data_IF_191712118398
#
_entry.id   IF_191712118398
#
_cell.length_a   1.000
_cell.length_b   1.000
_cell.length_c   1.000
_cell.angle_alpha   90.00
_cell.angle_beta   90.00
_cell.angle_gamma   90.00
#
_symmetry.space_group_name_H-M   'P 1'
#
loop_
_entity.id
_entity.type
_entity.pdbx_description
1 polymer ?
#
# COMPACT_ATOMS: atom_id res chain seq x y z
N UNK A 1 9.08 17.43 3.78
CA UNK A 1 8.63 16.35 4.62
C UNK A 1 7.60 17.56 5.16
N UNK A 2 7.55 18.56 4.68
CA UNK A 2 6.40 19.20 6.04
C UNK A 2 5.29 19.82 4.70
N UNK A 3 4.93 19.51 3.47
CA UNK A 3 4.15 19.51 2.73
C UNK A 3 3.03 19.04 2.98
N UNK A 4 2.96 17.41 3.25
CA UNK A 4 1.39 16.96 3.45
C UNK A 4 0.83 17.48 4.78
N UNK A 5 1.11 18.39 5.65
CA UNK A 5 0.30 19.14 6.37
C UNK A 5 -0.28 20.34 6.14
N UNK A 6 0.00 20.77 5.01
CA UNK A 6 -0.50 22.18 4.60
C UNK A 6 -1.34 21.86 3.33
N UNK A 7 -1.84 20.70 3.09
CA UNK A 7 -2.77 20.64 1.81
C UNK A 7 -4.06 19.98 2.78
N UNK A 8 -5.30 20.67 1.60
CA UNK A 8 -6.38 20.59 1.90
C UNK A 8 -7.04 19.23 2.50
N UNK A 9 -8.29 19.48 2.85
CA UNK A 9 -9.07 18.38 3.16
C UNK A 9 -9.46 17.05 2.21
N UNK A 10 -9.05 17.32 0.91
CA UNK A 10 -8.68 16.55 -0.03
C UNK A 10 -7.93 14.96 0.36
N UNK A 11 -8.58 13.67 0.12
CA UNK A 11 -7.88 13.00 -0.17
C UNK A 11 -6.61 12.88 -0.81
N UNK A 12 -7.00 13.10 -2.12
CA UNK A 12 -6.29 13.71 -3.28
C UNK A 12 -4.93 14.36 -3.51
N UNK A 13 -5.16 15.42 -3.05
CA UNK A 13 -4.29 16.62 -2.34
C UNK A 13 -3.11 16.22 -1.62
N UNK A 14 -3.88 15.67 -0.32
CA UNK A 14 -3.19 15.13 0.94
C UNK A 14 -2.01 13.95 0.30
N UNK A 15 -2.46 12.71 -0.74
CA UNK A 15 -1.94 11.84 -1.18
C UNK A 15 -0.55 12.39 -2.22
N UNK A 16 -1.35 12.93 -3.23
CA UNK A 16 -0.36 13.94 -4.04
C UNK A 16 0.97 14.69 -3.05
N UNK A 17 0.68 15.44 -1.71
CA UNK A 17 1.18 16.01 -1.46
C UNK A 17 2.35 14.79 -0.45
N UNK A 18 1.78 13.86 0.05
CA UNK A 18 2.70 12.86 0.25
C UNK A 18 3.94 12.71 -0.85
N UNK A 19 3.71 11.84 -2.19
CA UNK A 19 4.09 11.50 -3.20
C UNK A 19 5.19 12.67 -3.56
N UNK A 20 4.79 13.89 -3.51
CA UNK A 20 6.15 15.19 -4.01
C UNK A 20 6.74 15.34 -2.23
N UNK A 21 6.30 14.63 -1.23
CA UNK A 21 7.06 15.01 -0.18
C UNK A 21 8.24 14.05 -0.31
N UNK A 22 8.41 12.89 -0.73
CA UNK A 22 9.33 11.56 -0.91
C UNK A 22 10.04 11.96 -1.58
N UNK A 23 9.27 12.51 -2.67
CA UNK A 23 10.45 12.73 -4.73
C UNK A 23 11.80 13.49 -4.42
N UNK A 24 12.01 14.44 -3.38
CA UNK A 24 13.60 14.51 -3.57
C UNK A 24 14.80 13.75 -2.87
N UNK A 25 13.79 13.10 -1.99
CA UNK A 25 14.95 12.12 -1.09
C UNK A 25 14.59 10.98 -1.61
N UNK A 26 13.97 10.55 -2.76
CA UNK A 26 14.11 9.00 -3.32
C UNK A 26 14.71 9.47 -4.50
N UNK A 27 14.93 10.58 -5.49
CA UNK A 27 15.56 10.89 -6.93
C UNK A 27 17.17 11.32 -6.26
N UNK A 28 17.19 11.76 -5.03
CA UNK A 28 18.72 11.93 -4.75
C UNK A 28 19.43 10.70 -4.80
N UNK A 29 18.94 9.96 -3.86
CA UNK A 29 19.16 8.56 -3.90
C UNK A 29 18.93 7.24 -4.98
N UNK A 30 18.75 7.86 -5.74
CA UNK A 30 18.19 6.95 -7.20
C UNK A 30 19.05 7.22 -8.71
N UNK A 31 19.37 6.32 -9.22
CA UNK A 31 20.25 6.32 -10.52
C UNK A 31 18.51 6.28 -11.52
N UNK A 32 19.13 7.05 -13.31
CA UNK A 32 17.97 7.38 -13.40
C UNK A 32 16.96 6.04 -14.27
N UNK A 33 17.06 5.49 -14.19
CA UNK A 33 15.66 4.23 -14.29
C UNK A 33 14.83 4.13 -13.09
N UNK A 34 15.50 4.12 -12.17
CA UNK A 34 14.73 4.20 -10.72
C UNK A 34 13.61 5.38 -10.57
N UNK A 35 14.58 6.24 -10.97
CA UNK A 35 13.37 7.83 -10.87
C UNK A 35 12.64 7.32 -11.98
N UNK A 36 12.45 7.05 -13.18
CA UNK A 36 11.40 6.69 -13.52
C UNK A 36 10.13 5.78 -13.13
N UNK A 37 10.64 4.89 -12.42
CA UNK A 37 9.91 3.88 -11.90
C UNK A 37 8.89 4.26 -10.68
N UNK A 38 9.72 5.07 -10.11
CA UNK A 38 9.31 5.90 -8.55
C UNK A 38 7.79 6.53 -9.52
N UNK A 39 8.22 7.58 -10.70
CA UNK A 39 7.56 8.90 -11.22
C UNK A 39 6.22 7.31 -11.98
N UNK A 40 6.38 6.47 -12.74
CA UNK A 40 5.55 5.79 -13.12
C UNK A 40 4.61 5.09 -11.87
N UNK A 41 5.38 4.44 -10.72
CA UNK A 41 4.51 3.75 -9.30
C UNK A 41 3.37 4.85 -8.80
N UNK A 42 4.03 6.66 -9.18
CA UNK A 42 2.71 7.40 -8.56
C UNK A 42 2.05 7.54 -9.05
N UNK A 43 2.08 7.71 -10.49
CA UNK A 43 0.81 7.60 -11.49
C UNK A 43 0.22 6.59 -11.77
N UNK A 44 0.50 5.23 -11.40
CA UNK A 44 -0.59 4.55 -11.45
C UNK A 44 -1.34 4.34 -10.31
N UNK A 45 -0.94 4.69 -9.37
CA UNK A 45 -1.72 4.68 -7.54
C UNK A 45 -2.44 6.04 -8.00
N UNK A 46 -2.24 6.87 -8.27
CA UNK A 46 -3.05 7.88 -8.96
C UNK A 46 -4.00 7.44 -9.28
N UNK A 47 -3.83 7.08 -10.32
CA UNK A 47 -4.91 6.69 -12.08
C UNK A 47 -5.57 5.18 -11.04
N UNK A 48 -5.44 4.73 -10.05
CA UNK A 48 -6.02 3.81 -9.53
C UNK A 48 -6.90 4.20 -8.23
N UNK A 49 -6.55 5.29 -7.76
CA UNK A 49 -7.21 5.80 -6.75
C UNK A 49 -8.62 6.69 -7.39
N UNK A 50 -8.00 7.10 -8.87
CA UNK A 50 -9.08 8.18 -9.56
C UNK A 50 -10.06 6.98 -9.92
N UNK A 51 -10.04 5.92 -10.17
CA UNK A 51 -10.60 4.83 -11.08
C UNK A 51 -11.60 4.45 -10.18
N UNK A 52 -10.93 3.77 -8.87
CA UNK A 52 -11.76 3.65 -7.74
C UNK A 52 -13.18 4.78 -7.59
N UNK A 53 -12.67 6.21 -7.06
CA UNK A 53 -13.65 7.24 -7.06
C UNK A 53 -14.69 7.01 -7.96
N UNK A 54 -14.52 7.15 -9.45
CA UNK A 54 -15.16 7.30 -10.68
C UNK A 54 -16.39 5.64 -10.52
N UNK A 55 -15.27 4.71 -10.13
CA UNK A 55 -16.46 3.75 -9.66
C UNK A 55 -17.64 3.62 -8.93
N UNK A 56 -17.15 4.46 -7.63
CA UNK A 56 -18.34 4.70 -6.56
C UNK A 56 -19.14 5.86 -7.27
N UNK A 57 -18.90 6.25 -7.92
CA UNK A 57 -19.87 7.81 -8.01
C UNK A 57 -20.88 7.12 -9.31
N UNK A 58 -20.26 6.14 -10.33
CA UNK A 58 -21.24 5.55 -11.10
C UNK A 58 -22.37 4.67 -10.15
N UNK A 59 -21.79 3.82 -9.21
CA UNK A 59 -22.33 2.89 -8.43
C UNK A 59 -23.53 3.34 -7.85
N UNK A 60 -23.03 4.75 -7.08
CA UNK A 60 -24.11 5.49 -6.27
C UNK A 60 -24.69 6.17 -7.72
N UNK A 61 -25.01 6.36 -8.54
CA UNK A 61 -26.07 6.83 -9.27
C UNK A 61 -26.72 5.90 -10.11
N UNK A 62 -25.95 4.96 -10.28
CA UNK A 62 -27.28 3.38 -10.68
C UNK A 62 -28.06 3.01 -9.63
N UNK A 63 -27.62 3.10 -8.06
CA UNK A 63 -28.47 3.18 -6.86
C UNK A 63 -29.86 4.00 -6.78
N UNK A 64 -28.91 5.07 -7.21
CA UNK A 64 -30.27 6.50 -6.69
C UNK A 64 -31.65 6.04 -8.45
N UNK A 65 -30.88 5.65 -9.20
CA UNK A 65 -31.97 5.36 -10.11
C UNK A 65 -32.74 4.00 -10.29
N UNK A 66 -32.07 3.28 -9.66
CA UNK A 66 -33.47 1.96 -8.86
C UNK A 66 -34.05 2.01 -7.97
N UNK A 67 -33.86 3.69 -7.01
CA UNK A 67 -34.56 3.75 -5.31
C UNK A 67 -35.90 5.04 -5.94
N UNK A 68 -36.00 5.30 -7.06
CA UNK A 68 -36.84 6.46 -7.84
C UNK A 68 -38.30 5.89 -7.30
N UNK A 69 -38.39 4.15 -7.17
CA UNK A 69 -39.93 3.64 -6.33
C UNK A 69 -40.26 3.01 -4.90
N UNK A 70 -39.53 3.86 -4.55
CA UNK A 70 -39.32 3.36 -2.72
C UNK A 70 -39.33 4.86 -2.25
N UNK A 71 -40.26 5.64 -1.63
CA UNK A 71 -40.26 7.10 -0.89
C UNK A 71 -41.00 6.26 0.74
N UNK A 72 -40.40 7.10 1.59
CA UNK A 72 -40.32 6.94 2.79
C UNK A 72 -39.74 5.98 3.88
N UNK A 73 -39.48 6.33 5.20
CA UNK A 73 -38.49 5.76 6.07
C UNK A 73 -37.65 4.83 6.16
N UNK A 74 -36.40 5.71 6.46
CA UNK A 74 -35.34 5.42 7.52
C UNK A 74 -33.95 6.02 7.59
N UNK A 75 -34.73 7.53 7.85
CA UNK A 75 -33.83 8.44 8.47
C UNK A 75 -32.96 7.62 9.96
N UNK A 76 -32.49 6.66 9.79
CA UNK A 76 -32.03 6.49 11.21
C UNK A 76 -30.52 5.44 10.76
N UNK A 77 -29.27 6.06 11.38
CA UNK A 77 -28.31 4.95 11.95
C UNK A 77 -27.12 4.76 10.55
N UNK A 78 -26.87 5.18 9.56
CA UNK A 78 -25.50 5.18 8.81
C UNK A 78 -24.25 5.20 9.87
N UNK A 79 -24.28 4.66 10.50
CA UNK A 79 -22.88 4.07 11.69
C UNK A 79 -23.02 1.93 11.43
N UNK A 80 -23.37 1.68 10.30
CA UNK A 80 -23.16 0.48 9.56
C UNK A 80 -21.74 0.24 8.99
N UNK A 81 -21.04 -0.69 9.83
CA UNK A 81 -19.52 -1.30 10.00
C UNK A 81 -20.01 -2.07 8.02
N UNK A 82 -19.90 -2.16 6.91
CA UNK A 82 -20.40 -2.52 5.68
C UNK A 82 -19.85 -3.95 5.95
N UNK A 83 -20.59 -4.96 6.32
CA UNK A 83 -19.81 -6.16 5.99
C UNK A 83 -18.68 -6.70 4.81
N UNK A 84 -17.92 -7.04 4.89
CA UNK A 84 -16.82 -7.61 3.66
C UNK A 84 -17.61 -7.81 2.58
N UNK A 85 -18.00 -7.19 1.79
CA UNK A 85 -18.43 -7.84 0.24
C UNK A 85 -17.37 -8.38 -0.62
N UNK A 86 -17.75 -9.63 -2.13
CA UNK A 86 -17.10 -10.58 -2.51
C UNK A 86 -16.51 -9.23 -3.70
N UNK A 87 -17.45 -8.38 -3.75
CA UNK A 87 -17.06 -6.89 -4.93
C UNK A 87 -15.03 -6.35 -3.98
N UNK A 88 -15.33 -6.07 -3.14
CA UNK A 88 -13.75 -5.62 -2.16
C UNK A 88 -12.68 -6.19 -2.12
N UNK A 89 -12.40 -7.27 -2.83
CA UNK A 89 -11.48 -8.30 -3.46
C UNK A 89 -10.78 -7.84 -4.20
N UNK A 90 -11.38 -7.01 -5.17
CA UNK A 90 -11.01 -6.40 -6.00
C UNK A 90 -9.69 -5.21 -5.92
N UNK A 91 -9.94 -4.95 -4.22
CA UNK A 91 -9.02 -3.65 -4.19
C UNK A 91 -7.99 -4.29 -3.34
N UNK A 92 -8.12 -5.79 -2.66
CA UNK A 92 -6.97 -6.25 -2.00
C UNK A 92 -6.26 -7.13 -3.08
N UNK A 93 -6.67 -7.57 -4.27
CA UNK A 93 -5.91 -7.76 -5.65
C UNK A 93 -5.10 -7.10 -6.38
N UNK A 94 -5.84 -5.47 -6.37
CA UNK A 94 -5.07 -4.13 -6.91
C UNK A 94 -3.59 -4.17 -6.44
N UNK A 95 -4.21 -4.15 -4.68
CA UNK A 95 -3.18 -3.59 -3.51
C UNK A 95 -1.95 -4.79 -3.76
N UNK A 96 -2.29 -6.14 -3.97
CA UNK A 96 -0.97 -7.44 -4.07
C UNK A 96 -0.38 -7.03 -5.16
N UNK A 97 -0.82 -6.65 -6.68
CA UNK A 97 -0.41 -6.09 -7.90
C UNK A 97 0.54 -5.18 -7.58
N UNK A 98 -0.14 -4.03 -7.09
CA UNK A 98 0.77 -3.07 -7.11
C UNK A 98 1.82 -2.82 -5.52
N UNK A 99 2.18 -3.96 -4.72
CA UNK A 99 3.03 -4.35 -3.60
C UNK A 99 3.88 -5.19 -4.40
N UNK A 100 3.53 -6.24 -5.42
CA UNK A 100 4.66 -6.68 -6.11
C UNK A 100 5.11 -6.26 -6.74
N UNK A 101 4.58 -4.97 -7.47
CA UNK A 101 4.96 -4.35 -8.50
C UNK A 101 6.12 -3.54 -7.98
N UNK A 102 6.44 -3.13 -6.81
CA UNK A 102 6.74 -1.95 -6.07
C UNK A 102 8.21 -2.55 -5.39
N UNK A 103 7.68 -4.24 -5.07
CA UNK A 103 8.98 -5.57 -4.39
C UNK A 103 9.59 -5.67 -6.00
N UNK A 104 9.27 -6.14 -6.41
CA UNK A 104 10.29 -6.72 -7.75
C UNK A 104 10.65 -5.18 -8.87
N UNK A 105 9.69 -4.19 -8.98
CA UNK A 105 10.32 -2.96 -10.05
C UNK A 105 11.28 -2.79 -9.56
N UNK A 106 11.62 -2.11 -7.84
CA UNK A 106 13.02 -1.53 -7.73
C UNK A 106 14.15 -2.53 -7.71
N UNK A 107 14.00 -3.59 -8.73
CA UNK A 107 15.47 -4.01 -9.37
C UNK A 107 16.57 -4.65 -7.97
N UNK A 108 16.65 -4.56 -6.71
CA UNK A 108 17.35 -4.23 -5.57
C UNK A 108 17.18 -5.33 -4.23
N UNK A 109 15.81 -5.71 -4.45
CA UNK A 109 15.70 -6.21 -3.25
C UNK A 109 16.09 -7.42 -3.06
N UNK A 110 16.03 -8.30 -4.39
CA UNK A 110 16.64 -9.87 -4.60
C UNK A 110 18.38 -9.71 -4.62
N UNK A 111 19.18 -8.64 -4.84
CA UNK A 111 20.35 -8.56 -4.75
C UNK A 111 20.91 -6.65 -3.90
N UNK A 112 20.32 -7.11 -2.69
CA UNK A 112 20.70 -6.11 -1.53
C UNK A 112 22.14 -6.12 -0.96
N UNK A 113 22.81 -7.19 -1.88
CA UNK A 113 24.56 -6.89 -1.91
C UNK A 113 25.12 -6.64 -3.36
N UNK A 114 24.34 -6.17 -4.33
CA UNK A 114 24.59 -5.44 -5.68
C UNK A 114 24.05 -4.12 -5.73
N UNK A 115 23.28 -3.54 -4.46
CA UNK A 115 22.94 -2.60 -4.57
C UNK A 115 24.04 -1.46 -4.81
N UNK A 116 24.32 -0.50 -5.94
CA UNK A 116 25.32 0.79 -6.15
C UNK A 116 25.18 1.59 -5.11
N UNK A 117 26.48 1.56 -4.50
CA UNK A 117 27.07 2.09 -3.22
C UNK A 117 26.92 3.60 -3.44
N UNK A 118 27.65 3.85 -5.63
CA UNK A 118 27.63 4.90 -5.70
C UNK A 118 26.62 5.89 -5.57
N UNK A 119 25.32 5.25 -5.39
CA UNK A 119 24.39 6.56 -4.82
C UNK A 119 24.06 7.20 -3.62
N UNK A 120 24.92 5.84 -2.60
CA UNK A 120 25.14 6.49 -1.50
C UNK A 120 25.92 7.10 -1.50
N UNK A 121 27.05 7.04 -1.93
CA UNK A 121 28.43 8.35 -1.93
C UNK A 121 28.31 9.56 -2.51
N UNK A 122 26.96 9.84 -2.94
CA UNK A 122 26.85 11.29 -3.06
C UNK A 122 26.05 11.73 -1.56
N UNK A 123 26.11 11.16 -0.43
CA UNK A 123 25.46 11.87 1.01
C UNK A 123 26.74 11.57 1.50
N UNK A 124 27.32 10.31 1.64
CA UNK A 124 28.07 9.93 2.94
C UNK A 124 29.37 9.81 2.07
N UNK A 125 30.95 10.33 2.19
CA UNK A 125 31.83 10.10 1.45
C UNK A 125 33.04 8.95 2.73
N UNK A 126 32.69 9.13 3.41
CA UNK A 126 33.22 8.07 4.89
C UNK A 126 32.43 6.88 4.81
N UNK A 127 33.34 5.36 4.59
CA UNK A 127 32.29 4.60 4.80
C UNK A 127 32.14 4.25 6.19
N UNK A 128 30.44 4.37 6.33
CA UNK A 128 30.09 3.63 7.74
C UNK A 128 28.99 2.76 7.48
N UNK A 129 29.01 1.52 7.06
CA UNK A 129 28.40 0.48 7.19
C UNK A 129 27.03 0.90 7.17
N UNK A 130 27.36 0.92 8.55
CA UNK A 130 25.22 1.33 9.45
C UNK A 130 24.56 2.02 8.25
N UNK A 131 25.03 3.38 8.66
CA UNK A 131 24.59 4.44 8.18
C UNK A 131 24.29 4.28 6.73
N UNK A 132 24.96 3.66 5.84
CA UNK A 132 24.88 3.37 4.65
C UNK A 132 23.83 2.39 4.10
N UNK A 133 24.14 1.44 5.05
CA UNK A 133 22.89 0.35 5.13
C UNK A 133 21.35 1.01 5.41
N UNK A 134 21.41 1.85 6.39
CA UNK A 134 19.96 2.27 6.80
C UNK A 134 19.93 3.29 5.77
N UNK A 135 20.27 3.75 4.55
CA UNK A 135 19.96 4.86 3.95
C UNK A 135 19.51 4.19 2.55
N UNK A 136 19.79 3.02 2.18
CA UNK A 136 19.50 1.81 1.73
C UNK A 136 17.91 1.34 1.51
N UNK A 137 17.86 0.82 3.17
CA UNK A 137 16.76 0.82 3.85
C UNK A 137 15.35 1.14 3.55
N UNK A 138 15.86 2.95 3.85
CA UNK A 138 14.69 4.00 3.71
C UNK A 138 14.89 3.99 1.92
N UNK A 139 15.74 4.33 1.20
CA UNK A 139 15.05 4.10 -0.08
C UNK A 139 14.44 2.69 -0.88
N UNK A 140 14.62 1.81 -0.19
CA UNK A 140 13.71 0.68 -0.22
C UNK A 140 12.04 0.63 0.42
N UNK A 141 12.08 1.46 1.06
CA UNK A 141 10.76 1.51 2.26
C UNK A 141 10.06 2.75 1.40
N UNK A 142 10.35 3.51 0.64
CA UNK A 142 9.50 4.66 -0.12
C UNK A 142 8.62 4.43 -0.97
N UNK A 143 8.74 3.32 -2.09
CA UNK A 143 7.43 2.62 -2.59
C UNK A 143 6.46 1.75 -2.06
N UNK A 144 6.93 1.29 -0.82
CA UNK A 144 6.15 0.42 -0.19
C UNK A 144 5.13 1.31 1.05
N UNK A 145 5.74 2.69 1.58
CA UNK A 145 5.00 3.40 2.11
C UNK A 145 3.99 4.08 1.24
N UNK A 146 4.14 4.35 -0.60
CA UNK A 146 3.34 5.21 -1.26
C UNK A 146 2.07 4.34 -1.46
N UNK A 147 2.14 2.78 -1.94
CA UNK A 147 1.37 1.69 -1.83
C UNK A 147 0.36 1.58 -0.58
N UNK A 148 0.67 1.57 0.48
CA UNK A 148 0.16 1.75 2.09
C UNK A 148 -0.91 2.90 1.98
N UNK A 149 -0.41 3.79 1.74
CA UNK A 149 -0.97 5.47 1.72
C UNK A 149 -1.86 5.46 0.67
N UNK A 150 -2.06 4.54 -0.51
CA UNK A 150 -2.86 4.95 -1.43
C UNK A 150 -3.68 3.67 -1.06
N UNK A 151 -3.17 2.89 -0.43
CA UNK A 151 -4.53 1.56 -0.07
C UNK A 151 -5.29 1.98 0.84
N UNK A 152 -4.33 2.64 2.29
CA UNK A 152 -5.34 3.32 3.42
C UNK A 152 -6.22 4.28 3.07
N UNK A 153 -6.09 5.34 2.08
CA UNK A 153 -6.61 5.79 1.32
C UNK A 153 -8.02 5.72 0.71
N UNK A 154 -8.02 4.59 -0.08
CA UNK A 154 -9.37 3.87 -0.91
C UNK A 154 -9.91 3.46 0.26
N UNK A 155 -9.31 2.72 1.25
CA UNK A 155 -10.26 1.76 2.24
C UNK A 155 -10.89 2.99 2.97
N UNK A 156 -10.47 3.79 3.42
CA UNK A 156 -11.15 5.22 4.07
C UNK A 156 -11.90 5.99 3.26
N UNK A 157 -12.16 5.83 1.64
CA UNK A 157 -12.67 6.87 0.81
C UNK A 157 -14.10 5.73 0.99
N UNK A 158 -13.91 4.12 0.42
CA UNK A 158 -15.20 3.35 0.54
C UNK A 158 -16.08 2.41 1.90
N UNK A 159 -15.43 3.48 3.17
CA UNK A 159 -15.66 2.98 4.70
C UNK A 159 -15.62 1.49 4.50
N UNK A 160 -14.74 0.89 4.19
CA UNK A 160 -14.49 -1.01 4.41
C UNK A 160 -13.52 -0.83 5.48
N UNK A 161 -14.34 -2.01 6.47
CA UNK A 161 -13.06 -2.43 7.46
C UNK A 161 -11.67 -2.69 6.72
N UNK A 162 -10.85 -2.08 7.74
CA UNK A 162 -9.51 -2.15 7.02
C UNK A 162 -8.47 -3.28 7.29
N UNK A 163 -9.18 -3.85 8.76
CA UNK A 163 -9.07 -5.79 9.12
C UNK A 163 -9.30 -6.44 8.12
N UNK A 164 -10.57 -6.26 7.47
CA UNK A 164 -10.96 -7.64 6.63
C UNK A 164 -10.36 -7.37 5.69
N UNK A 165 -10.20 -6.38 4.91
CA UNK A 165 -9.15 -5.97 3.20
C UNK A 165 -7.57 -6.77 3.53
N UNK A 166 -7.31 -6.50 4.92
CA UNK A 166 -6.03 -7.10 4.78
C UNK A 166 -5.76 -8.54 5.38
N UNK A 167 -6.80 -8.95 5.94
CA UNK A 167 -7.44 -10.30 5.65
C UNK A 167 -7.19 -11.39 4.89
N UNK A 168 -7.77 -10.60 3.35
CA UNK A 168 -8.16 -11.28 1.84
C UNK A 168 -6.54 -11.22 1.47
N UNK A 169 -5.97 -9.70 1.53
CA UNK A 169 -4.51 -9.58 1.09
C UNK A 169 -3.60 -11.01 1.36
N UNK A 170 -3.70 -11.19 2.92
CA UNK A 170 -3.45 -12.37 3.56
C UNK A 170 -3.54 -13.59 2.76
N UNK A 171 -4.55 -13.92 2.75
CA UNK A 171 -5.10 -14.98 1.94
C UNK A 171 -5.00 -15.01 1.03
N UNK A 172 -4.51 -14.36 0.25
CA UNK A 172 -4.35 -14.29 -1.12
C UNK A 172 -2.38 -14.05 -1.04
N UNK A 173 -2.01 -13.55 -0.63
CA UNK A 173 -0.19 -13.82 -0.41
C UNK A 173 0.14 -14.94 -0.01
N UNK A 174 -0.49 -15.92 0.69
CA UNK A 174 -0.64 -17.28 1.15
C UNK A 174 -0.42 -18.56 0.06
N UNK A 175 -2.14 -17.76 -0.61
CA UNK A 175 -1.97 -18.83 -1.96
C UNK A 175 -1.10 -18.32 -2.73
N UNK A 176 -0.37 -17.21 -3.22
CA UNK A 176 0.82 -17.16 -4.24
C UNK A 176 1.94 -17.95 -3.59
N UNK A 177 2.55 -17.92 -1.96
CA UNK A 177 3.51 -18.54 -1.73
C UNK A 177 3.27 -20.22 -1.82
N UNK A 178 2.41 -20.69 -1.60
CA UNK A 178 2.00 -21.92 -1.94
C UNK A 178 2.26 -22.62 -3.19
N UNK A 179 1.80 -21.84 -4.37
CA UNK A 179 2.08 -22.15 -5.82
C UNK A 179 3.56 -21.72 -6.16
N UNK A 180 4.36 -21.02 -5.27
CA UNK A 180 5.92 -20.61 -5.76
C UNK A 180 6.34 -22.22 -5.05
N UNK A 181 5.80 -22.86 -3.57
CA UNK A 181 6.47 -23.58 -3.42
C UNK A 181 6.42 -24.93 -3.83
N UNK A 182 5.28 -24.96 -5.03
CA UNK A 182 5.11 -26.28 -5.72
C UNK A 182 5.81 -26.01 -7.41
N UNK A 183 6.30 -25.00 -7.42
CA UNK A 183 7.19 -24.36 -8.48
C UNK A 183 8.74 -24.89 -7.98
N UNK A 184 9.13 -25.04 -6.84
CA UNK A 184 10.33 -25.32 -6.06
C UNK A 184 11.07 -26.53 -7.13
N UNK A 185 11.91 -26.46 -7.83
CA UNK A 185 12.19 -27.42 -8.93
C UNK A 185 13.61 -28.34 -8.27
N UNK A 186 13.72 -29.35 -7.92
CA UNK A 186 14.52 -30.25 -7.32
C UNK A 186 15.78 -31.29 -8.41
N UNK A 187 15.18 -30.46 -9.33
CA UNK A 187 16.04 -30.97 -10.70
C UNK A 187 16.38 -29.99 -11.27
N UNK A 188 17.30 -30.25 -12.11
CA UNK A 188 18.07 -29.11 -13.05
C UNK A 188 19.61 -28.48 -12.80
N UNK A 189 19.82 -27.44 -12.94
CA UNK A 189 21.46 -26.87 -13.03
C UNK A 189 20.96 -26.46 -11.28
N UNK A 190 22.31 -26.12 -10.64
CA UNK A 190 22.33 -25.77 -9.45
C UNK A 190 22.45 -24.25 -9.15
N UNK A 191 22.06 -23.26 -10.12
CA UNK A 191 21.65 -22.31 -10.81
C UNK A 191 19.96 -22.37 -10.36
N UNK A 192 19.67 -23.03 -11.04
CA UNK A 192 17.94 -22.68 -11.28
C UNK A 192 17.45 -23.56 -10.21
N UNK A 193 18.22 -24.30 -9.73
CA UNK A 193 17.28 -24.82 -8.37
C UNK A 193 17.89 -23.30 -7.51
N UNK A 194 18.62 -22.55 -6.88
CA UNK A 194 19.12 -21.62 -6.34
C UNK A 194 17.84 -20.57 -6.43
N UNK A 195 17.79 -20.17 -7.64
CA UNK A 195 16.62 -19.48 -7.83
C UNK A 195 15.70 -19.50 -7.94
N UNK A 196 14.85 -20.85 -7.78
CA UNK A 196 13.75 -21.12 -7.98
C UNK A 196 13.56 -21.04 -6.20
N UNK A 197 14.65 -21.74 -5.33
CA UNK A 197 14.89 -21.40 -3.83
C UNK A 197 14.40 -19.73 -3.32
N UNK A 198 15.43 -19.21 -4.36
CA UNK A 198 15.04 -17.68 -3.94
C UNK A 198 13.85 -17.05 -4.13
N UNK A 199 13.82 -17.62 -5.38
CA UNK A 199 11.83 -16.97 -5.78
C UNK A 199 10.73 -17.20 -4.53
N UNK A 200 10.85 -18.48 -3.77
CA UNK A 200 10.12 -18.94 -2.56
C UNK A 200 10.38 -18.20 -1.41
N UNK A 201 11.40 -17.80 -1.12
CA UNK A 201 12.11 -17.15 -0.15
C UNK A 201 11.71 -15.90 -0.03
N UNK A 202 12.25 -14.91 -1.32
CA UNK A 202 11.46 -13.66 -1.41
C UNK A 202 9.95 -13.29 -1.03
N UNK A 203 8.97 -14.28 -1.59
CA UNK A 203 7.48 -14.43 -1.63
C UNK A 203 7.16 -14.54 0.14
N UNK A 204 7.69 -15.77 0.77
CA UNK A 204 7.52 -15.86 1.46
C UNK A 204 8.45 -14.38 2.66
N UNK A 205 9.23 -14.59 2.65
CA UNK A 205 9.57 -12.71 3.59
C UNK A 205 8.19 -11.66 2.91
N UNK A 206 8.19 -11.65 1.51
CA UNK A 206 7.31 -10.61 1.17
C UNK A 206 5.66 -10.60 2.14
N UNK A 207 5.06 -12.12 2.33
CA UNK A 207 4.09 -11.98 3.31
C UNK A 207 4.25 -11.65 4.67
N UNK A 208 5.66 -11.60 5.24
CA UNK A 208 5.66 -11.20 6.49
C UNK A 208 6.05 -10.03 6.60
N UNK A 209 6.39 -9.32 5.15
CA UNK A 209 6.61 -7.69 5.48
C UNK A 209 5.24 -7.47 5.45
N UNK A 210 4.31 -7.88 4.59
CA UNK A 210 2.72 -7.25 4.48
C UNK A 210 2.29 -7.14 6.21
N UNK A 211 2.03 -8.17 6.95
CA UNK A 211 1.83 -8.22 8.45
C UNK A 211 2.41 -6.94 8.70
N UNK A 212 4.06 -7.25 9.01
CA UNK A 212 4.42 -5.87 9.58
C UNK A 212 3.76 -4.58 9.41
N UNK A 213 3.75 -4.40 7.89
CA UNK A 213 3.05 -3.12 7.63
C UNK A 213 1.69 -2.63 8.00
N UNK A 214 1.09 -4.37 8.40
CA UNK A 214 -0.28 -3.99 8.49
C UNK A 214 -0.28 -3.75 9.96
N UNK A 215 0.62 -4.71 10.96
CA UNK A 215 0.54 -3.66 12.37
C UNK A 215 0.96 -2.21 13.00
N UNK A 216 1.92 -1.93 11.43
CA UNK A 216 2.31 -0.58 12.14
C UNK A 216 0.98 0.67 11.65
N UNK A 217 0.37 -0.11 10.33
CA UNK A 217 -0.79 0.66 10.17
C UNK A 217 -1.85 0.82 11.29
N UNK A 218 -2.13 -0.30 11.78
CA UNK A 218 -3.06 -0.60 12.85
C UNK A 218 -2.46 0.32 14.01
N UNK A 219 -1.88 0.06 14.09
CA UNK A 219 -1.23 1.09 15.47
C UNK A 219 -1.63 2.27 15.09
N UNK A 220 -0.80 3.31 13.82
CA UNK A 220 -1.36 4.01 13.68
C UNK A 220 -2.39 4.58 12.96
N UNK A 221 -3.08 4.06 13.14
CA UNK A 221 -4.45 4.07 12.42
C UNK A 221 -5.54 4.03 14.50
N UNK A 222 -5.26 3.26 15.10
CA UNK A 222 -5.83 3.33 16.16
C UNK A 222 -5.92 4.81 16.88
N UNK A 223 -4.83 5.52 16.43
CA UNK A 223 -4.47 6.79 17.31
C UNK A 223 -5.87 7.76 16.94
N UNK A 224 -6.68 7.21 15.28
CA UNK A 224 -7.27 7.98 14.69
C UNK A 224 -9.15 7.20 15.30
N UNK A 225 -9.27 7.48 16.50
CA UNK A 225 -10.76 7.20 16.87
C UNK A 225 -11.64 8.54 16.64
N UNK A 226 -12.18 7.69 15.62
CA UNK A 226 -13.59 8.75 15.77
C UNK A 226 -14.35 9.31 16.74
N UNK A 227 -14.18 10.90 16.63
CA UNK A 227 -14.59 11.21 17.51
C UNK A 227 -16.11 11.20 17.65
N UNK A 228 -16.53 10.39 18.27
CA UNK A 228 -18.62 10.38 18.02
C UNK A 228 -19.00 9.14 18.99
N UNK A 229 -18.58 9.00 20.19
CA UNK A 229 -19.61 8.36 20.84
C UNK A 229 -18.99 8.88 22.57
N UNK A 230 -18.78 10.24 22.60
CA UNK A 230 -18.71 10.86 24.52
C UNK A 230 -19.29 11.82 24.40
N UNK A 231 -19.92 12.48 23.73
CA UNK A 231 -20.62 13.64 23.65
C UNK A 231 -22.32 13.70 23.38
N UNK A 232 -22.76 12.28 23.40
CA UNK A 232 -24.39 12.22 23.35
C UNK A 232 -24.74 11.98 24.93
N UNK A 233 -23.75 10.87 25.52
CA UNK A 233 -24.05 10.54 27.16
C UNK A 233 -23.94 11.88 27.95
N UNK A 234 -23.75 12.78 27.87
CA UNK A 234 -22.97 14.07 28.84
C UNK A 234 -24.29 15.09 28.63
N UNK A 235 -25.15 14.87 27.53
CA UNK A 235 -26.17 15.97 27.22
C UNK A 235 -27.88 15.93 27.72
N UNK A 236 -27.50 14.46 28.23
CA UNK A 236 -29.12 13.69 28.88
C UNK A 236 -28.76 13.35 30.31
N UNK A 237 -27.74 13.69 31.02
CA UNK A 237 -27.65 14.07 32.29
C UNK A 237 -27.45 15.42 33.05
#
# INVERSE_FOLDING_TARGET
MVLPLLSGSDILSRLSSIFLGFAPAFLLLSIGYEAVFYGALALALMAWLVFENAYLYLSKNNKSSASFKGMEDNMVLASDDRSLQWSDMRISLAFMVFFNIAFFGTGNFASIASFEISSVYRFITIFSPFLMAALLIFKLLIPFVLVICTFTAITKLIRVPLLGCYFLVIICSDVMTIHFFFLVQNTGSWMEIGNSISHFGIMSAQVVFVLLLFALTSIYTKDIQTTSCKQLSRKEM
#
